data_IF_352199085284
#
_entry.id   IF_352199085284
#
_cell.length_a   1.000
_cell.length_b   1.000
_cell.length_c   1.000
_cell.angle_alpha   90.00
_cell.angle_beta   90.00
_cell.angle_gamma   90.00
#
_symmetry.space_group_name_H-M   'P 1'
#
loop_
_entity.id
_entity.type
_entity.pdbx_description
1 polymer ?
#
# COMPACT_ATOMS: atom_id res chain seq x y z
N UNK A 1 3.53 -26.62 6.58
CA UNK A 1 3.05 -25.24 6.57
C UNK A 1 1.36 -25.19 7.10
N UNK A 2 0.56 -24.64 8.31
CA UNK A 2 -0.55 -24.14 8.90
C UNK A 2 -1.17 -23.18 8.03
N UNK A 3 -2.37 -23.08 7.74
CA UNK A 3 -3.23 -21.93 7.55
C UNK A 3 -2.45 -20.64 7.76
N UNK A 4 -2.95 -20.52 9.04
CA UNK A 4 -2.16 -18.98 9.34
C UNK A 4 -0.51 -19.05 8.61
N UNK A 5 0.34 -19.88 8.81
CA UNK A 5 1.32 -19.44 7.91
C UNK A 5 1.19 -19.32 6.26
N UNK A 6 0.44 -20.23 6.03
CA UNK A 6 -0.13 -19.42 4.76
C UNK A 6 -0.32 -18.28 4.33
N UNK A 7 -1.52 -17.49 4.68
CA UNK A 7 -2.07 -16.33 5.22
C UNK A 7 -1.21 -15.25 5.06
N UNK A 8 0.16 -15.73 5.98
CA UNK A 8 0.66 -14.83 6.47
C UNK A 8 2.26 -14.59 5.10
N UNK A 9 2.05 -15.86 4.30
CA UNK A 9 3.43 -16.11 3.11
C UNK A 9 1.78 -14.88 1.93
N UNK A 10 0.60 -15.34 1.77
CA UNK A 10 -0.02 -14.26 0.95
C UNK A 10 0.41 -12.69 1.18
N UNK A 11 -0.12 -11.96 2.89
CA UNK A 11 0.06 -10.99 3.19
C UNK A 11 1.74 -10.81 2.76
N UNK A 12 2.63 -10.83 2.93
CA UNK A 12 3.92 -10.61 2.28
C UNK A 12 3.45 -10.24 0.70
N UNK A 13 3.11 -11.22 0.03
CA UNK A 13 3.13 -11.14 -1.88
C UNK A 13 2.56 -9.50 -1.91
N UNK A 14 1.00 -9.98 -1.42
CA UNK A 14 0.37 -8.33 -1.25
C UNK A 14 0.95 -7.13 -1.29
N UNK A 15 1.78 -7.22 0.25
CA UNK A 15 2.47 -6.28 0.41
C UNK A 15 3.29 -5.74 -0.46
N UNK A 16 4.18 -6.30 -1.03
CA UNK A 16 5.31 -6.78 -2.50
C UNK A 16 4.06 -6.14 -3.64
N UNK A 17 3.52 -6.85 -4.12
CA UNK A 17 2.69 -6.21 -5.25
C UNK A 17 2.37 -5.03 -4.99
N UNK A 18 1.34 -4.22 -3.60
CA UNK A 18 1.55 -2.97 -3.85
C UNK A 18 2.59 -2.32 -3.56
N UNK A 19 4.15 -2.40 -3.42
CA UNK A 19 4.86 -2.06 -3.27
C UNK A 19 5.40 -2.02 -4.82
N UNK A 20 5.58 -2.78 -5.82
CA UNK A 20 5.63 -2.98 -7.18
C UNK A 20 4.79 -1.63 -8.01
N UNK A 21 3.43 -1.85 -7.71
CA UNK A 21 2.53 -1.20 -8.36
C UNK A 21 2.95 0.34 -7.97
N UNK A 22 3.33 0.77 -6.40
CA UNK A 22 3.51 2.34 -6.04
C UNK A 22 5.17 2.59 -6.97
N UNK A 23 5.54 1.30 -6.86
CA UNK A 23 6.96 1.77 -7.70
C UNK A 23 6.74 2.28 -9.22
N UNK A 24 5.73 0.97 -9.74
CA UNK A 24 5.31 1.75 -11.21
C UNK A 24 4.78 3.32 -11.48
N UNK A 25 3.75 3.40 -10.86
CA UNK A 25 3.10 4.56 -10.81
C UNK A 25 4.25 6.08 -10.21
N UNK A 26 5.16 5.90 -9.26
CA UNK A 26 6.32 6.40 -9.16
C UNK A 26 6.89 6.89 -10.43
N UNK A 27 7.66 5.62 -11.24
CA UNK A 27 8.07 5.85 -12.13
C UNK A 27 7.38 6.46 -13.58
N UNK A 28 6.23 5.84 -13.93
CA UNK A 28 5.97 6.73 -15.12
C UNK A 28 4.56 7.23 -14.64
N UNK A 29 4.14 7.73 -13.57
CA UNK A 29 2.58 8.17 -13.77
C UNK A 29 1.59 7.47 -13.20
N UNK A 30 0.56 8.04 -12.09
CA UNK A 30 -0.88 7.56 -11.93
C UNK A 30 -1.81 6.85 -13.43
N UNK A 31 -1.64 7.59 -13.82
CA UNK A 31 -2.18 7.48 -15.17
C UNK A 31 -1.90 7.17 -16.24
N UNK A 32 -0.56 6.32 -16.13
CA UNK A 32 0.28 5.35 -17.34
C UNK A 32 -0.55 4.05 -17.45
N UNK A 33 -1.20 3.07 -18.55
CA UNK A 33 -1.65 2.16 -18.33
C UNK A 33 -0.09 1.40 -19.56
N UNK A 34 0.17 0.49 -18.97
CA UNK A 34 1.21 -0.27 -19.50
C UNK A 34 0.59 -1.28 -21.17
N UNK A 35 1.74 -1.04 -21.92
CA UNK A 35 1.12 -1.78 -23.02
C UNK A 35 0.85 -3.22 -22.74
N UNK A 36 -0.68 -3.49 -23.36
CA UNK A 36 -1.48 -4.54 -23.05
C UNK A 36 -1.49 -4.38 -22.19
N UNK A 37 -2.08 -3.72 -21.58
CA UNK A 37 -3.49 -3.84 -20.50
C UNK A 37 -3.93 -2.53 -20.36
N UNK A 38 -5.27 -2.93 -19.49
CA UNK A 38 -7.03 -2.11 -19.27
C UNK A 38 -6.07 -1.02 -18.74
N UNK A 39 -5.69 -1.00 -17.37
CA UNK A 39 -5.87 -0.47 -16.01
C UNK A 39 -4.46 0.91 -15.91
N UNK A 40 -5.06 1.47 -15.40
CA UNK A 40 -4.00 2.43 -15.24
C UNK A 40 -3.44 2.26 -14.07
N UNK A 41 -1.99 2.72 -13.78
CA UNK A 41 -1.17 2.50 -12.52
C UNK A 41 -1.87 2.85 -11.51
N UNK A 42 -2.80 4.09 -11.13
CA UNK A 42 -4.14 3.85 -9.93
C UNK A 42 -4.89 3.00 -9.63
N UNK A 43 -5.04 2.15 -10.32
CA UNK A 43 -6.25 1.22 -10.67
C UNK A 43 -5.47 -0.21 -10.09
N UNK A 44 -4.56 -0.15 -11.03
CA UNK A 44 -3.90 -1.45 -10.61
C UNK A 44 -3.24 -1.45 -9.09
N UNK A 45 -3.12 -0.17 -8.42
CA UNK A 45 -2.37 -0.40 -6.87
C UNK A 45 -3.91 -0.30 -6.26
N UNK A 46 -4.98 0.31 -6.70
CA UNK A 46 -6.38 -0.21 -5.64
C UNK A 46 -6.62 -1.30 -5.55
N UNK A 47 -6.64 -2.16 -6.51
CA UNK A 47 -6.24 -3.51 -6.50
C UNK A 47 -5.46 -4.14 -5.71
N UNK A 48 -4.03 -4.07 -6.08
CA UNK A 48 -3.47 -5.26 -4.92
C UNK A 48 -3.47 -4.12 -3.19
N UNK A 49 -4.04 -2.96 -3.17
CA UNK A 49 -4.39 -2.81 -1.89
C UNK A 49 -5.97 -3.68 -1.61
N UNK A 50 -6.93 -3.72 -2.35
CA UNK A 50 -7.56 -4.40 -2.00
C UNK A 50 -7.66 -5.92 -1.40
N UNK A 51 -6.77 -6.74 -2.15
CA UNK A 51 -5.96 -7.92 -1.92
C UNK A 51 -5.65 -7.92 -0.65
N UNK A 52 -4.70 -6.55 -0.53
CA UNK A 52 -3.67 -6.59 1.37
C UNK A 52 -5.10 -6.69 2.03
N UNK A 53 -5.87 -5.87 1.74
CA UNK A 53 -7.39 -5.58 2.62
C UNK A 53 -8.12 -6.80 2.77
N UNK A 54 -7.95 -7.95 2.04
CA UNK A 54 -9.02 -8.59 2.31
C UNK A 54 -8.16 -9.77 3.01
N UNK A 55 -6.68 -9.85 2.54
CA UNK A 55 -5.82 -11.26 3.86
C UNK A 55 -5.89 -10.17 4.80
N UNK A 56 -5.73 -9.41 4.93
CA UNK A 56 -5.73 -8.82 6.73
C UNK A 56 -7.44 -9.18 7.15
N UNK A 57 -8.09 -9.25 6.70
CA UNK A 57 -9.60 -9.25 7.02
C UNK A 57 -9.62 -10.85 7.93
N UNK A 58 -9.17 -11.76 6.19
CA UNK A 58 -9.19 -13.10 6.71
C UNK A 58 -8.40 -13.67 8.25
N UNK A 59 -7.58 -12.87 8.03
CA UNK A 59 -6.31 -13.03 9.74
C UNK A 59 -7.22 -12.65 10.67
N UNK A 60 -7.68 -11.31 10.34
CA UNK A 60 -8.29 -10.82 11.45
C UNK A 60 -9.88 -11.59 12.00
N UNK A 61 -10.32 -11.82 10.98
CA UNK A 61 -11.64 -13.09 11.35
C UNK A 61 -11.50 -14.24 11.57
N UNK A 62 -10.48 -15.23 11.26
CA UNK A 62 -9.69 -15.89 11.63
C UNK A 62 -8.80 -15.46 13.85
N UNK A 63 -9.40 -14.80 14.27
CA UNK A 63 -8.74 -14.65 15.37
C UNK A 63 -6.90 -14.62 15.10
N UNK A 64 -6.35 -14.13 14.46
CA UNK A 64 -4.76 -14.44 14.36
C UNK A 64 -4.28 -12.91 14.29
N UNK A 65 -5.14 -11.55 14.41
CA UNK A 65 -4.86 -10.34 14.18
C UNK A 65 -6.31 -9.45 14.81
N UNK A 66 -5.76 -8.02 15.49
CA UNK A 66 -6.93 -7.50 15.85
C UNK A 66 -7.35 -6.53 14.45
N UNK A 67 -8.78 -6.57 14.33
CA UNK A 67 -9.30 -5.96 12.98
C UNK A 67 -9.85 -4.91 13.50
N UNK A 68 -9.35 -4.22 14.76
CA UNK A 68 -9.23 -2.54 15.32
C UNK A 68 -8.00 -2.19 15.15
N UNK A 69 -6.84 -2.80 14.74
CA UNK A 69 -5.33 -2.28 14.86
C UNK A 69 -5.06 -1.49 13.18
N UNK A 70 -5.97 -2.42 12.67
CA UNK A 70 -5.69 -1.76 10.92
C UNK A 70 -5.90 -0.32 10.98
N UNK A 71 -7.35 0.02 12.03
CA UNK A 71 -7.13 1.47 11.73
C UNK A 71 -6.68 2.68 13.30
N UNK A 72 -5.65 1.49 13.52
CA UNK A 72 -5.17 2.02 14.76
C UNK A 72 -3.76 2.86 14.62
N UNK A 73 -3.50 4.09 15.75
CA UNK A 73 -3.36 5.29 15.08
C UNK A 73 -4.06 6.46 14.29
N UNK A 74 -4.59 7.23 14.88
CA UNK A 74 -5.74 8.14 13.99
C UNK A 74 -4.71 8.80 12.89
N UNK A 75 -5.65 8.73 11.84
CA UNK A 75 -4.87 8.63 10.37
C UNK A 75 -4.10 9.90 10.42
N UNK A 76 -4.94 11.29 11.28
CA UNK A 76 -4.33 12.41 11.40
C UNK A 76 -2.64 12.66 12.10
N UNK A 77 -2.18 11.71 12.64
CA UNK A 77 -0.32 11.53 12.91
C UNK A 77 0.07 11.00 11.73
N UNK A 78 -0.44 10.02 11.05
CA UNK A 78 0.26 9.26 10.02
C UNK A 78 0.30 10.13 8.47
N UNK A 79 -0.92 11.05 8.33
CA UNK A 79 -0.70 12.02 7.61
C UNK A 79 0.39 13.61 8.16
N UNK A 80 0.31 13.67 9.39
CA UNK A 80 1.25 14.73 10.05
C UNK A 80 2.37 14.21 9.87
N UNK A 81 2.90 13.08 10.23
CA UNK A 81 4.15 12.23 9.77
C UNK A 81 4.36 12.36 8.37
N UNK A 82 3.80 12.68 7.22
CA UNK A 82 4.08 12.15 6.09
C UNK A 82 4.45 13.48 5.43
N UNK A 83 3.68 14.68 5.80
CA UNK A 83 3.47 16.07 5.72
C UNK A 83 5.07 16.68 6.21
N UNK A 84 5.55 16.26 6.97
CA UNK A 84 6.46 16.64 7.89
C UNK A 84 7.76 15.96 6.71
N UNK A 85 7.62 14.72 5.93
CA UNK A 85 8.61 14.56 5.30
C UNK A 85 9.14 15.09 3.93
N UNK A 86 7.45 15.10 3.33
CA UNK A 86 7.61 15.35 2.48
C UNK A 86 8.07 17.42 2.86
N UNK A 87 7.80 18.05 3.63
CA UNK A 87 8.49 19.27 3.72
C UNK A 87 9.63 19.16 3.54
N UNK A 88 10.56 18.35 4.50
CA UNK A 88 11.72 17.73 4.39
C UNK A 88 12.75 17.60 3.46
N UNK A 89 11.70 16.40 2.57
CA UNK A 89 12.71 16.18 1.14
C UNK A 89 12.37 17.63 0.02
N UNK A 90 11.30 18.43 0.04
CA UNK A 90 11.34 19.58 -0.78
C UNK A 90 12.77 20.66 -0.14
N UNK A 91 12.91 20.94 1.14
CA UNK A 91 14.25 21.41 1.70
C UNK A 91 15.49 20.17 0.93
N UNK A 92 15.67 19.62 1.34
CA UNK A 92 16.78 18.96 0.52
C UNK A 92 16.85 18.78 -0.95
N UNK A 93 15.84 19.52 -1.52
CA UNK A 93 16.00 19.60 -2.95
C UNK A 93 15.88 18.20 -3.64
N UNK A 94 14.91 17.36 -2.58
CA UNK A 94 15.09 15.83 -3.57
C UNK A 94 13.56 15.61 -4.19
N UNK A 95 12.54 16.53 -3.62
CA UNK A 95 11.35 16.94 -3.93
C UNK A 95 11.22 18.03 -5.09
N UNK A 96 10.21 17.99 -6.33
CA UNK A 96 9.78 19.48 -6.43
C UNK A 96 8.38 19.55 -7.00
N UNK A 97 8.09 20.76 -6.57
CA UNK A 97 6.35 21.20 -6.45
C UNK A 97 5.66 20.67 -5.48
N UNK A 98 5.28 21.35 -4.59
CA UNK A 98 4.19 22.06 -3.69
C UNK A 98 3.58 22.77 -3.89
#
# INVERSE_FOLDING_TARGET
>A
MTRTEHLLVVLMEECNEVSQRAAKALRFGLSEVQPEQDATNAQRLASEMADLIGTWRLLAFEGRVDPISMFGDSPAKKAEKIEKYLKYSAECGTLEGT
#
